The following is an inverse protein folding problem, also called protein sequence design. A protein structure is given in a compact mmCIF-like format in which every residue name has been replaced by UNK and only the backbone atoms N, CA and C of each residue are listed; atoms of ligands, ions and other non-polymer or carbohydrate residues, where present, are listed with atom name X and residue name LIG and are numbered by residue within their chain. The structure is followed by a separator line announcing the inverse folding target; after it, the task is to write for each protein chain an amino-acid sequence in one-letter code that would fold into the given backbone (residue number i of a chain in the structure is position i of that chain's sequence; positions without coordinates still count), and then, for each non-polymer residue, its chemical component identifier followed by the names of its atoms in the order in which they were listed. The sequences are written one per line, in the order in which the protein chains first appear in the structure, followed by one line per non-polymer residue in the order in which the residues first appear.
data_IF_512367244226
#
_entry.id   IF_512367244226
#
_cell.length_a   1.000
_cell.length_b   1.000
_cell.length_c   1.000
_cell.angle_alpha   90.00
_cell.angle_beta   90.00
_cell.angle_gamma   90.00
#
_symmetry.space_group_name_H-M   'P 1'
#
loop_
_entity.id
_entity.type
_entity.pdbx_description
1 polymer ?
#
# COMPACT_ATOMS: atom_id res chain seq x y z
N UNK A 1 -9.07 -17.36 -14.30
CA UNK A 1 -7.26 -15.90 -14.44
C UNK A 1 -7.69 -14.97 -13.35
N UNK A 2 -8.91 -14.06 -13.44
CA UNK A 2 -8.90 -13.18 -12.51
C UNK A 2 -8.97 -13.53 -11.09
N UNK A 3 -9.72 -14.40 -10.30
CA UNK A 3 -9.45 -15.40 -9.02
C UNK A 3 -8.46 -15.47 -8.69
N UNK A 4 -7.70 -16.01 -9.34
CA UNK A 4 -6.34 -16.09 -8.99
C UNK A 4 -5.43 -15.28 -8.87
N UNK A 5 -5.57 -13.81 -9.73
CA UNK A 5 -4.77 -12.50 -9.65
C UNK A 5 -5.00 -11.99 -8.37
N UNK A 6 -6.67 -12.01 -7.95
CA UNK A 6 -6.66 -11.43 -6.51
C UNK A 6 -6.75 -12.53 -5.66
N UNK A 7 -6.49 -13.73 -5.39
CA UNK A 7 -6.16 -13.96 -4.26
C UNK A 7 -3.99 -14.27 -4.32
N UNK A 8 -3.43 -14.05 -5.34
CA UNK A 8 -2.16 -13.39 -5.33
C UNK A 8 -1.53 -12.34 -4.75
N UNK A 9 -2.31 -11.01 -5.23
CA UNK A 9 -2.42 -10.39 -4.72
C UNK A 9 -2.70 -10.14 -2.77
N UNK A 10 -3.64 -10.34 -2.53
CA UNK A 10 -4.04 -10.04 -1.08
C UNK A 10 -2.22 -11.49 -0.55
N UNK A 11 -2.30 -12.48 -1.30
CA UNK A 11 -1.48 -13.21 -0.24
C UNK A 11 0.42 -12.11 -0.55
N UNK A 12 0.49 -11.34 -1.36
CA UNK A 12 1.43 -10.30 -1.56
C UNK A 12 0.93 -9.22 -0.65
N UNK A 13 0.03 -8.89 -0.47
CA UNK A 13 -0.47 -7.87 1.03
C UNK A 13 -0.02 -8.20 2.40
N UNK A 14 -0.56 -10.22 2.63
CA UNK A 14 -0.29 -10.37 3.76
C UNK A 14 1.17 -10.45 3.55
N UNK A 15 1.75 -11.02 2.88
CA UNK A 15 3.55 -11.32 3.27
C UNK A 15 4.00 -9.96 3.69
N UNK A 16 3.68 -8.82 2.88
CA UNK A 16 4.29 -7.65 2.82
C UNK A 16 4.00 -7.46 4.37
N UNK A 17 2.91 -7.14 4.56
CA UNK A 17 2.56 -6.77 6.20
C UNK A 17 3.22 -7.63 6.99
N UNK A 18 3.47 -9.30 7.16
CA UNK A 18 4.48 -9.79 8.12
C UNK A 18 5.64 -9.26 8.03
N UNK A 19 6.43 -9.42 6.74
CA UNK A 19 7.74 -8.70 6.86
C UNK A 19 8.18 -7.59 7.10
N UNK A 20 7.18 -6.45 6.85
CA UNK A 20 7.31 -5.51 7.37
C UNK A 20 6.81 -5.43 9.02
N UNK A 21 6.40 -6.22 9.68
CA UNK A 21 5.30 -6.51 11.36
C UNK A 21 6.89 -6.40 11.73
N UNK A 22 7.60 -7.94 11.38
CA UNK A 22 8.21 -8.55 12.09
C UNK A 22 9.73 -7.83 11.62
N UNK A 23 10.26 -6.31 11.01
CA UNK A 23 11.48 -5.68 10.52
C UNK A 23 12.38 -6.79 10.26
N UNK A 24 11.96 -7.99 9.19
CA UNK A 24 12.49 -9.27 8.71
C UNK A 24 13.88 -8.44 7.93
N UNK A 25 15.04 -9.13 7.95
CA UNK A 25 16.18 -8.91 7.53
C UNK A 25 16.62 -8.47 6.00
N UNK A 26 15.71 -9.38 5.33
CA UNK A 26 15.61 -9.16 3.78
C UNK A 26 15.13 -7.81 3.44
N UNK A 27 14.25 -7.08 3.98
CA UNK A 27 13.98 -5.65 3.81
C UNK A 27 14.94 -4.58 3.46
N UNK A 28 16.08 -4.98 4.01
CA UNK A 28 17.14 -4.33 4.29
C UNK A 28 18.58 -4.63 3.10
N UNK A 29 18.25 -5.92 2.25
CA UNK A 29 18.82 -6.71 1.18
C UNK A 29 19.48 -5.63 -0.02
N UNK A 30 20.10 -5.15 -0.41
CA UNK A 30 20.50 -4.98 -1.52
C UNK A 30 19.67 -5.08 -2.60
N UNK A 31 18.92 -4.63 -3.47
CA UNK A 31 17.79 -4.59 -4.68
C UNK A 31 18.87 -4.09 -5.29
N UNK A 32 17.78 -3.63 -6.71
CA UNK A 32 18.38 -3.26 -7.95
C UNK A 32 18.63 -1.21 -7.42
N UNK A 33 20.01 -1.08 -8.57
CA UNK A 33 20.75 0.19 -7.97
C UNK A 33 20.88 0.38 -6.44
N UNK A 34 20.99 -1.02 -5.75
CA UNK A 34 21.78 -1.20 -4.35
C UNK A 34 20.45 0.24 -2.95
N UNK A 35 19.35 -0.08 -3.91
CA UNK A 35 18.08 0.40 -2.80
C UNK A 35 17.58 -0.61 -2.16
N UNK A 36 17.19 -0.25 -0.91
CA UNK A 36 17.02 -1.72 0.30
C UNK A 36 15.50 -2.14 -0.23
N UNK A 37 15.36 -3.38 -0.62
CA UNK A 37 14.70 -4.89 -0.74
C UNK A 37 12.97 -3.93 -0.16
N UNK A 38 12.92 -3.63 0.74
CA UNK A 38 12.17 -3.09 1.63
C UNK A 38 11.15 -2.47 1.13
N UNK A 39 11.51 -1.18 0.15
CA UNK A 39 11.46 -0.23 -0.50
C UNK A 39 10.02 -0.92 -1.73
N UNK A 40 10.13 -1.72 -2.37
CA UNK A 40 10.06 -2.56 -3.05
C UNK A 40 8.54 -3.27 -2.57
N UNK A 41 9.34 -4.21 -1.58
CA UNK A 41 8.55 -4.55 -0.60
C UNK A 41 7.36 -4.20 -0.31
N UNK A 42 7.22 -3.03 0.24
CA UNK A 42 6.52 -2.17 1.10
C UNK A 42 5.18 -1.49 -0.26
N UNK A 43 5.98 -1.05 -1.04
CA UNK A 43 5.85 -0.45 -2.56
C UNK A 43 4.59 -1.33 -2.97
N UNK A 44 5.12 -1.94 -3.51
CA UNK A 44 4.33 -3.51 -3.51
C UNK A 44 3.06 -4.24 -3.14
N UNK A 45 3.02 -3.93 -1.70
CA UNK A 45 1.79 -4.17 -1.06
C UNK A 45 0.95 -3.03 -0.78
N UNK A 46 1.03 -1.27 -0.61
CA UNK A 46 0.77 -0.43 -1.38
C UNK A 46 -0.19 -0.14 -2.19
N UNK A 47 0.71 -0.87 -3.33
CA UNK A 47 -0.04 -1.20 -4.94
C UNK A 47 -1.06 -2.48 -4.83
N UNK A 48 -0.72 -3.18 -4.49
CA UNK A 48 -1.17 -4.43 -4.11
C UNK A 48 -2.83 -4.27 -3.35
N UNK A 49 -3.23 -3.94 -2.48
CA UNK A 49 -4.40 -3.56 -1.71
C UNK A 49 -5.30 -2.93 -2.32
N UNK A 50 -5.32 -1.93 -3.01
CA UNK A 50 -6.40 -1.16 -3.71
C UNK A 50 -6.68 -1.65 -4.71
N UNK A 51 -5.68 -2.80 -5.80
CA UNK A 51 -5.71 -3.26 -6.91
C UNK A 51 -6.93 -4.85 -6.92
N UNK A 52 -6.34 -5.25 -5.47
CA UNK A 52 -7.20 -6.72 -5.16
C UNK A 52 -8.58 -6.34 -4.45
N UNK A 53 -9.20 -5.12 -3.95
CA UNK A 53 -10.07 -4.57 -4.08
C UNK A 53 -11.10 -4.12 -5.36
N UNK A 54 -10.43 -3.72 -6.03
CA UNK A 54 -10.57 -3.57 -7.75
C UNK A 54 -11.18 -4.33 -7.82
N UNK A 55 -10.29 -5.62 -8.61
CA UNK A 55 -10.19 -6.75 -9.50
C UNK A 55 -11.46 -7.75 -8.80
N UNK A 56 -11.59 -7.41 -7.37
CA UNK A 56 -12.61 -8.64 -6.42
C UNK A 56 -13.73 -8.62 -6.11
N UNK A 57 -13.77 -6.79 -5.26
CA UNK A 57 -14.90 -6.58 -4.78
C UNK A 57 -15.55 -5.66 -5.69
N UNK A 58 -14.84 -5.12 -6.10
CA UNK A 58 -15.27 -3.69 -7.05
C UNK A 58 -15.37 -3.56 -8.61
N UNK A 59 -15.29 -4.72 -8.91
CA UNK A 59 -15.42 -4.91 -10.59
C UNK A 59 -16.59 -5.02 -11.01
N UNK A 60 -16.50 -4.40 -12.23
CA UNK A 60 -17.64 -4.27 -13.09
C UNK A 60 -19.22 -4.65 -13.30
N UNK A 61 -19.04 -6.12 -13.33
CA UNK A 61 -19.93 -6.89 -12.89
C UNK A 61 -21.16 -7.17 -11.47
N UNK A 62 -20.31 -6.67 -10.10
CA UNK A 62 -20.68 -6.26 -8.56
C UNK A 62 -21.58 -4.88 -8.98
N UNK A 63 -20.74 -3.84 -9.61
CA UNK A 63 -21.58 -2.56 -9.59
C UNK A 63 -22.52 -2.71 -10.74
N UNK A 64 -22.82 -3.40 -11.69
CA UNK A 64 -24.14 -3.63 -11.92
C UNK A 64 -25.44 -3.73 -11.33
N UNK A 65 -24.81 -5.07 -10.66
CA UNK A 65 -25.83 -5.73 -9.18
C UNK A 65 -26.30 -4.27 -8.28
N UNK A 66 -25.45 -3.88 -7.58
CA UNK A 66 -25.49 -3.01 -6.77
C UNK A 66 -24.93 -1.88 -7.16
N UNK A 67 -25.40 -0.13 -7.55
CA UNK A 67 -24.96 0.82 -7.75
C UNK A 67 -23.78 1.73 -6.86
N UNK A 68 -24.29 1.25 -5.83
CA UNK A 68 -23.78 1.89 -4.93
C UNK A 68 -22.52 1.30 -4.63
N UNK A 69 -21.96 0.44 -4.79
CA UNK A 69 -20.54 -0.04 -5.16
C UNK A 69 -19.20 0.91 -5.51
N UNK A 70 -20.10 2.00 -6.69
CA UNK A 70 -19.37 2.64 -7.67
C UNK A 70 -18.90 3.66 -6.81
N UNK A 71 -19.39 3.88 -5.58
CA UNK A 71 -18.38 4.97 -4.36
C UNK A 71 -16.98 3.94 -3.92
N UNK A 72 -17.65 2.91 -3.31
CA UNK A 72 -16.06 2.45 -3.37
C UNK A 72 -14.97 1.93 -4.45
N UNK A 73 -15.55 1.95 -5.58
CA UNK A 73 -14.51 1.77 -6.96
C UNK A 73 -13.91 2.65 -6.67
N UNK A 74 -14.78 4.16 -6.79
CA UNK A 74 -13.93 5.26 -7.09
C UNK A 74 -12.97 5.57 -6.32
N UNK A 75 -13.20 5.64 -4.48
CA UNK A 75 -11.99 5.54 -3.59
C UNK A 75 -11.08 4.63 -3.74
N UNK A 76 -11.15 3.38 -4.10
CA UNK A 76 -10.43 2.90 -4.27
C UNK A 76 -9.41 2.55 -5.66
N UNK A 77 -9.65 3.63 -6.24
CA UNK A 77 -9.16 4.29 -7.72
C UNK A 77 -8.02 5.65 -7.12
N UNK A 78 -8.83 6.19 -6.20
CA UNK A 78 -8.02 7.50 -5.32
C UNK A 78 -7.07 7.14 -4.84
N UNK A 79 -6.93 5.55 -3.92
CA UNK A 79 -6.02 4.64 -3.03
C UNK A 79 -5.25 4.26 -3.95
N UNK A 80 -5.76 4.03 -5.15
CA UNK A 80 -4.44 3.08 -5.64
C UNK A 80 -3.44 4.15 -6.89
N UNK A 81 -4.04 5.38 -6.87
CA UNK A 81 -3.16 6.71 -7.21
C UNK A 81 -2.14 7.42 -6.36
N UNK A 82 -3.12 7.05 -5.20
CA UNK A 82 -1.77 7.72 -3.94
C UNK A 82 -1.01 6.24 -3.61
N UNK A 83 -1.01 5.17 -3.52
CA UNK A 83 -0.51 4.31 -3.79
C UNK A 83 0.63 3.73 -5.14
N UNK A 84 0.43 4.39 -5.93
CA UNK A 84 1.31 4.20 -7.18
C UNK A 84 2.12 5.94 -7.14
N UNK A 85 1.74 6.52 -6.24
CA UNK A 85 2.62 8.33 -6.09
C UNK A 85 3.43 7.65 -5.20
N UNK A 86 3.19 7.12 -3.97
CA UNK A 86 3.89 7.10 -2.67
C UNK A 86 5.17 7.00 -2.57
N UNK A 87 6.37 6.31 -3.67
CA UNK A 87 7.50 6.11 -4.09
C UNK A 87 8.12 7.71 -4.34
N UNK A 88 7.62 8.23 -5.28
CA UNK A 88 7.79 9.75 -5.54
C UNK A 88 7.52 10.86 -4.83
N UNK A 89 6.61 10.54 -4.19
CA UNK A 89 6.34 11.46 -3.00
C UNK A 89 7.18 11.34 -1.27
N UNK A 90 7.37 10.13 -1.23
CA UNK A 90 8.45 9.95 -0.11
C UNK A 90 9.48 10.11 -0.82
N UNK A 91 9.97 10.34 -1.73
CA UNK A 91 11.42 10.50 -2.45
C UNK A 91 11.35 11.80 -2.12
N UNK A 92 10.60 12.90 -2.16
CA UNK A 92 10.56 14.15 -1.98
C UNK A 92 10.40 14.81 -0.39
N UNK A 93 9.84 13.85 0.09
CA UNK A 93 10.37 13.86 1.78
C UNK A 93 11.55 13.68 2.63
N UNK A 94 11.70 12.46 2.30
CA UNK A 94 13.06 11.88 2.58
C UNK A 94 14.56 12.08 2.19
N UNK A 95 13.91 13.01 0.37
CA UNK A 95 15.31 13.30 0.18
C UNK A 95 16.02 12.09 -0.34
N UNK A 96 15.62 10.95 -0.54
CA UNK A 96 16.15 9.75 -1.10
C UNK A 96 15.58 8.97 -1.09
N UNK A 97 15.56 7.91 -1.80
CA UNK A 97 14.68 6.20 -1.87
C UNK A 97 15.64 5.49 -0.67
N UNK A 98 16.47 5.48 0.28
CA UNK A 98 16.83 4.52 0.86
C UNK A 98 16.45 4.41 2.38
N UNK A 99 14.96 4.25 2.36
CA UNK A 99 14.17 3.70 3.55
C UNK A 99 14.73 2.49 4.22
N UNK A 100 15.08 3.37 5.93
CA UNK A 100 15.99 1.77 6.66
C UNK A 100 14.57 1.06 7.20
N UNK A 101 14.53 -0.13 7.51
CA UNK A 101 13.40 -0.31 8.02
C UNK A 101 14.25 -1.74 9.08
N UNK A 102 15.23 -1.19 10.09
CA UNK A 102 15.87 -1.65 10.91
C UNK A 102 15.63 -0.10 11.73
N UNK A 103 14.54 -0.72 13.10
CA UNK A 103 14.92 0.85 14.52
C UNK A 103 16.08 1.41 14.94
N UNK A 104 17.58 0.90 14.70
CA UNK A 104 18.38 1.35 14.91
C UNK A 104 19.53 2.53 14.00
N UNK A 105 18.64 2.18 12.28
CA UNK A 105 19.79 3.52 11.72
C UNK A 105 19.14 4.55 11.50
N UNK A 106 19.60 5.49 11.69
CA UNK A 106 18.94 7.23 11.07
C UNK A 106 19.45 6.65 9.32
N UNK A 107 18.20 6.67 8.30
CA UNK A 107 18.31 7.00 7.09
C UNK A 107 17.92 8.13 6.91
N UNK A 108 16.85 9.01 7.68
CA UNK A 108 15.84 9.90 7.17
C UNK A 108 17.03 11.20 7.03
N UNK A 109 17.52 11.37 6.21
CA UNK A 109 18.31 12.59 5.63
C UNK A 109 17.28 14.17 5.61
N UNK A 110 16.13 14.30 5.52
CA UNK A 110 15.04 15.53 5.77
C UNK A 110 15.00 15.58 7.17
N UNK A 111 14.72 17.23 7.18
CA UNK A 111 14.02 17.58 8.59
C UNK A 111 13.31 17.07 9.53
N UNK A 112 12.81 16.51 11.08
CA UNK A 112 11.90 15.96 11.23
C UNK A 112 10.49 16.20 11.64
N UNK A 113 10.29 17.59 10.78
CA UNK A 113 9.05 17.97 9.59
C UNK A 113 8.61 17.12 9.20
N UNK A 114 9.25 16.87 8.18
CA UNK A 114 9.61 15.93 7.08
C UNK A 114 9.53 14.60 7.31
N UNK A 115 10.25 13.92 8.07
CA UNK A 115 9.95 12.49 8.63
C UNK A 115 8.34 12.43 9.09
N UNK A 116 7.65 13.25 9.94
CA UNK A 116 6.56 13.16 10.38
C UNK A 116 5.49 12.83 9.03
N UNK A 117 5.74 13.78 8.37
CA UNK A 117 4.47 13.90 6.96
C UNK A 117 5.29 12.53 5.91
N UNK A 118 6.17 12.14 6.40
CA UNK A 118 5.97 10.53 5.34
C UNK A 118 5.78 9.33 6.11
N UNK A 119 6.29 9.61 7.58
CA UNK A 119 5.06 8.81 8.24
C UNK A 119 3.66 8.62 8.24
N UNK A 120 2.95 10.15 7.93
CA UNK A 120 1.65 10.68 7.37
C UNK A 120 1.32 10.10 6.53
N UNK A 121 1.87 10.58 5.63
CA UNK A 121 1.93 9.67 3.92
C UNK A 121 1.90 8.22 3.90
N UNK A 122 2.97 7.22 4.52
CA UNK A 122 2.65 6.08 4.29
C UNK A 122 1.39 5.49 5.27
N UNK A 123 0.89 5.97 6.42
CA UNK A 123 0.16 5.36 7.19
C UNK A 123 -0.96 6.08 6.28
N UNK A 124 -1.40 7.20 5.64
CA UNK A 124 -2.61 6.99 4.75
C UNK A 124 -2.69 6.67 3.48
N UNK A 125 -1.20 5.83 3.11
CA UNK A 125 -1.57 5.04 1.72
C UNK A 125 -1.73 3.58 2.11
N UNK A 126 -1.73 3.42 3.41
CA UNK A 126 -2.00 2.25 3.64
C UNK A 126 -3.60 1.91 4.07
N UNK A 127 -3.27 3.12 5.05
CA UNK A 127 -4.52 3.44 6.01
C UNK A 127 -6.06 3.48 5.13
N UNK A 128 -5.90 4.17 4.18
CA UNK A 128 -7.15 4.40 3.55
C UNK A 128 -7.84 3.64 2.73
N UNK A 129 -7.28 2.50 2.17
CA UNK A 129 -7.72 1.50 1.32
C UNK A 129 -8.07 -0.02 2.83
N UNK A 130 -7.59 -0.11 3.46
CA UNK A 130 -8.36 -0.69 4.23
C UNK A 130 -9.54 -0.09 5.00
N UNK A 131 -9.80 1.14 5.22
CA UNK A 131 -10.86 1.50 5.46
C UNK A 131 -12.29 1.16 4.74
N UNK A 132 -11.58 1.62 3.22
CA UNK A 132 -12.14 1.36 2.15
C UNK A 132 -13.20 -0.06 2.37
N UNK A 133 -12.19 -1.04 2.86
CA UNK A 133 -12.44 -2.28 2.89
C UNK A 133 -13.39 -2.64 4.14
N UNK A 134 -13.06 -1.98 5.39
CA UNK A 134 -13.92 -2.10 6.04
C UNK A 134 -15.73 -1.53 5.78
N UNK A 135 -15.52 -0.13 5.54
CA UNK A 135 -16.62 0.21 5.05
C UNK A 135 -17.29 -0.46 4.40
N UNK A 136 -16.81 -1.40 3.28
CA UNK A 136 -17.39 -1.85 2.15
C UNK A 136 -18.00 -3.23 3.03
N UNK A 137 -17.28 -4.14 3.96
CA UNK A 137 -17.95 -4.98 5.23
C UNK A 137 -19.12 -4.59 5.45
N UNK A 138 -18.99 -3.78 6.40
CA UNK A 138 -20.38 -3.45 6.98
C UNK A 138 -21.46 -3.04 6.05
N UNK A 139 -20.97 -1.91 5.13
CA UNK A 139 -22.35 -1.78 3.90
C UNK A 139 -22.73 -3.41 3.25
N UNK A 140 -22.16 -4.15 3.04
CA UNK A 140 -22.04 -5.45 3.01
C UNK A 140 -23.28 -6.12 3.58
N UNK A 141 -22.73 -5.98 5.17
CA UNK A 141 -23.97 -6.68 5.84
C UNK A 141 -24.89 -6.03 6.70
N UNK A 142 -25.48 -5.00 5.80
CA UNK A 142 -26.53 -4.37 6.11
C UNK A 142 -27.53 -4.74 4.29
#
# INVERSE_FOLDING_TARGET
MRKVAVYALWGLVLITALLLYSGHPVLNWPGPFGLPLGNGIAWAGLVALPTAQLLGLFHKHNREKDPRIGVFYIASLGALTLSLLWGVLSYGLAGNWSFVFNQQEASFVGGAEAASYFLYLSAATAGIPLLILLLYLIYRSL
#
